data_IF_749782435925
#
_entry.id   IF_749782435925
#
_cell.length_a   1.000
_cell.length_b   1.000
_cell.length_c   1.000
_cell.angle_alpha   90.00
_cell.angle_beta   90.00
_cell.angle_gamma   90.00
#
_symmetry.space_group_name_H-M   'P 1'
#
loop_
_entity.id
_entity.type
_entity.pdbx_description
1 polymer ?
#
# COMPACT_ATOMS: atom_id res chain seq x y z
N UNK A 1 16.74 -7.84 6.81
CA UNK A 1 15.26 -8.07 7.07
C UNK A 1 14.46 -6.94 5.86
N UNK A 2 13.44 -7.56 5.28
CA UNK A 2 12.66 -6.71 4.27
C UNK A 2 11.78 -5.87 5.45
N UNK A 3 11.76 -4.86 5.09
CA UNK A 3 10.39 -3.93 5.54
C UNK A 3 9.14 -4.50 4.84
N UNK A 4 8.23 -4.65 5.31
CA UNK A 4 6.90 -4.86 4.72
C UNK A 4 6.03 -3.88 4.77
N UNK A 5 6.09 -3.03 5.26
CA UNK A 5 5.78 -1.04 5.18
C UNK A 5 6.65 -0.46 5.34
N UNK A 6 6.06 0.57 4.67
CA UNK A 6 7.50 1.90 3.75
C UNK A 6 6.35 3.29 5.23
N UNK A 7 7.21 4.09 5.10
CA UNK A 7 7.04 5.50 5.38
C UNK A 7 5.77 5.59 4.77
N UNK A 8 4.72 6.52 4.97
CA UNK A 8 3.61 7.10 4.23
C UNK A 8 2.60 5.97 4.16
N UNK A 9 2.82 4.57 4.42
CA UNK A 9 1.34 3.38 4.13
C UNK A 9 0.55 3.45 4.99
N UNK A 10 -0.96 3.37 4.89
CA UNK A 10 -1.80 3.18 5.67
C UNK A 10 -1.71 1.85 6.06
N UNK A 11 -1.51 1.91 7.58
CA UNK A 11 -2.07 0.52 8.19
C UNK A 11 -3.20 0.35 9.40
N UNK A 12 -3.82 -0.92 9.27
CA UNK A 12 -5.09 -0.74 10.49
C UNK A 12 -3.87 -2.04 11.56
N UNK A 13 -4.43 -1.54 13.04
CA UNK A 13 -4.15 -2.82 13.97
C UNK A 13 -5.25 -4.30 13.85
N UNK A 14 -4.50 -5.37 13.78
CA UNK A 14 -4.91 -6.66 13.76
C UNK A 14 -5.14 -6.70 15.09
N UNK A 15 -4.26 -6.48 16.17
CA UNK A 15 -4.46 -6.86 17.91
C UNK A 15 -4.31 -5.65 18.60
N UNK A 16 -4.81 -5.49 19.64
CA UNK A 16 -4.47 -4.46 20.52
C UNK A 16 -3.14 -4.31 20.67
N UNK A 17 -3.14 -3.18 20.49
CA UNK A 17 -1.58 -2.66 21.26
C UNK A 17 -1.57 -2.09 22.62
N UNK A 18 -0.88 -2.48 23.54
CA UNK A 18 -0.26 -2.26 24.82
C UNK A 18 0.90 -1.37 25.20
N UNK A 19 0.38 -1.17 26.22
CA UNK A 19 1.73 0.02 26.44
C UNK A 19 2.83 -1.39 27.23
N UNK A 20 3.92 -1.09 26.53
CA UNK A 20 5.06 -1.98 27.15
C UNK A 20 6.38 -1.57 27.43
N UNK A 21 5.99 -0.03 28.10
CA UNK A 21 7.03 0.97 28.69
C UNK A 21 7.65 2.02 27.45
N UNK A 22 7.30 2.15 26.31
CA UNK A 22 8.02 2.53 25.54
C UNK A 22 6.82 4.10 25.24
N UNK A 23 5.51 3.89 25.89
CA UNK A 23 4.89 4.91 25.38
C UNK A 23 5.05 5.98 26.98
N UNK A 24 5.44 7.37 26.39
CA UNK A 24 5.65 8.76 27.09
C UNK A 24 4.62 8.78 28.36
N UNK A 25 3.07 8.08 28.61
CA UNK A 25 2.38 9.17 29.07
C UNK A 25 2.25 8.40 30.33
N UNK A 26 2.78 9.35 31.48
CA UNK A 26 2.74 8.63 32.73
C UNK A 26 1.38 8.09 33.40
N UNK A 27 0.13 8.84 32.69
CA UNK A 27 -0.66 8.14 33.44
C UNK A 27 -1.66 6.79 32.84
N UNK A 28 -0.92 6.56 31.93
CA UNK A 28 -1.36 5.15 31.08
C UNK A 28 0.04 3.74 32.17
N UNK A 29 -1.01 3.35 32.45
CA UNK A 29 0.07 2.21 33.36
C UNK A 29 0.48 0.70 32.07
N UNK A 30 1.62 0.30 32.37
CA UNK A 30 1.74 -1.13 31.74
C UNK A 30 0.93 -1.95 31.20
N UNK A 31 0.87 -2.38 30.53
CA UNK A 31 -0.36 -3.47 29.75
C UNK A 31 -1.84 -2.79 29.71
N UNK A 32 -2.06 -1.34 29.93
CA UNK A 32 -2.75 -0.65 29.19
C UNK A 32 -2.84 -0.83 27.54
N UNK A 33 -4.66 -0.79 26.97
CA UNK A 33 -4.61 -0.44 26.10
C UNK A 33 -4.41 0.96 25.64
N UNK A 34 -3.57 1.20 24.57
CA UNK A 34 -3.04 2.22 24.00
C UNK A 34 -4.01 2.46 22.58
N UNK A 35 -4.04 1.71 21.48
CA UNK A 35 -4.77 1.21 20.35
C UNK A 35 -5.65 0.47 20.47
N UNK A 36 -7.15 0.49 19.96
CA UNK A 36 -7.85 -0.46 19.88
C UNK A 36 -7.66 -1.54 18.71
N UNK A 37 -7.60 -2.37 18.52
CA UNK A 37 -7.60 -3.72 17.14
C UNK A 37 -8.93 -3.30 15.87
N UNK A 38 -8.78 -2.61 14.74
CA UNK A 38 -9.22 -2.40 13.76
C UNK A 38 -8.52 -0.35 13.35
N UNK A 39 -7.91 -0.21 14.39
CA UNK A 39 -7.26 1.27 14.02
C UNK A 39 -6.78 1.55 13.03
N UNK A 40 -6.91 2.65 12.40
CA UNK A 40 -5.99 3.19 11.35
C UNK A 40 -5.54 4.31 11.59
N UNK A 41 -4.24 3.98 11.33
CA UNK A 41 -2.90 4.65 11.01
C UNK A 41 -2.12 5.09 9.96
N UNK A 42 -1.13 5.95 10.04
CA UNK A 42 -0.13 6.13 9.04
C UNK A 42 1.28 5.72 9.31
N UNK A 43 2.05 4.85 9.11
CA UNK A 43 3.64 4.82 9.13
C UNK A 43 4.46 6.20 8.97
N UNK A 44 4.69 6.56 10.27
CA UNK A 44 5.52 7.78 10.11
C UNK A 44 6.79 7.69 10.01
N UNK A 45 7.64 6.58 10.72
CA UNK A 45 8.80 6.00 10.01
C UNK A 45 9.28 4.27 10.66
N UNK A 46 9.95 3.60 10.00
CA UNK A 46 10.30 2.35 10.12
C UNK A 46 12.48 2.43 10.67
N UNK A 47 11.78 1.77 12.09
CA UNK A 47 12.84 1.25 13.14
C UNK A 47 13.20 0.21 13.16
N UNK A 48 14.40 -0.08 13.80
CA UNK A 48 14.40 -1.48 14.68
C UNK A 48 14.41 -1.52 16.19
N UNK A 49 14.11 -2.01 17.28
CA UNK A 49 14.37 -2.32 18.20
C UNK A 49 15.38 -3.51 17.79
N UNK A 50 16.74 -3.12 19.49
CA UNK A 50 17.34 -4.30 19.71
C UNK A 50 18.08 -4.82 18.81
N UNK A 51 18.30 -4.03 17.42
CA UNK A 51 18.61 -4.70 16.11
C UNK A 51 17.91 -5.78 15.22
N UNK A 52 17.64 -6.79 16.21
CA UNK A 52 16.74 -7.89 15.98
C UNK A 52 15.44 -7.80 15.16
N UNK A 53 14.47 -6.65 15.48
CA UNK A 53 13.03 -6.50 15.36
C UNK A 53 12.27 -5.32 14.35
N UNK A 54 11.93 -5.52 13.16
CA UNK A 54 11.19 -3.99 12.80
C UNK A 54 10.20 -3.77 13.58
N UNK A 55 10.70 -2.52 13.94
CA UNK A 55 9.11 -1.83 14.66
C UNK A 55 8.72 -0.38 13.98
N UNK A 56 7.48 -0.39 13.88
CA UNK A 56 6.74 0.63 12.49
C UNK A 56 6.24 1.79 13.81
N UNK A 57 6.63 2.78 13.57
CA UNK A 57 6.25 4.01 14.46
C UNK A 57 4.56 4.66 13.31
N UNK A 58 3.56 3.82 13.89
CA UNK A 58 2.31 4.57 13.23
C UNK A 58 1.79 5.75 14.44
N UNK A 59 1.53 6.84 13.07
CA UNK A 59 0.67 7.98 13.93
C UNK A 59 -0.91 7.62 13.63
N UNK A 60 -1.71 7.10 14.77
CA UNK A 60 -3.07 6.69 14.76
C UNK A 60 -3.93 7.65 14.81
N UNK A 61 -5.38 7.34 14.34
CA UNK A 61 -6.66 8.38 14.21
C UNK A 61 -6.88 9.42 15.94
N UNK A 62 -6.79 7.81 16.80
CA UNK A 62 -6.50 8.54 18.04
C UNK A 62 -5.48 9.79 18.55
N UNK A 63 -4.68 10.08 17.61
CA UNK A 63 -3.58 11.07 18.06
C UNK A 63 -2.60 10.80 18.74
N UNK A 64 -2.57 9.11 18.48
CA UNK A 64 -1.42 8.30 19.46
C UNK A 64 -0.20 8.24 18.39
N UNK A 65 0.72 8.68 18.61
CA UNK A 65 2.12 7.17 17.68
C UNK A 65 2.61 6.23 19.02
N UNK A 66 2.40 5.12 17.74
CA UNK A 66 2.54 3.84 19.08
C UNK A 66 3.74 3.27 18.23
N UNK A 67 4.64 2.40 18.41
CA UNK A 67 5.46 1.04 18.12
C UNK A 67 4.62 0.21 17.81
N UNK A 68 4.72 -0.54 16.56
CA UNK A 68 3.75 -1.47 16.33
C UNK A 68 5.21 -2.81 15.59
N UNK A 69 4.04 -4.18 15.72
CA UNK A 69 5.37 -4.75 15.07
C UNK A 69 4.66 -5.36 13.79
N UNK A 70 5.07 -5.91 12.66
CA UNK A 70 4.82 -6.05 11.70
C UNK A 70 3.46 -7.59 11.57
N UNK A 71 3.91 -8.28 12.52
CA UNK A 71 2.44 -9.04 12.74
C UNK A 71 1.63 -8.68 13.42
N UNK A 72 1.21 -7.39 14.06
CA UNK A 72 0.56 -6.50 14.63
C UNK A 72 0.12 -5.50 13.86
N UNK A 73 0.10 -5.33 12.63
CA UNK A 73 -0.43 -4.46 11.69
C UNK A 73 -0.97 -4.99 10.12
N UNK A 74 -1.74 -4.81 9.50
CA UNK A 74 -1.98 -4.99 8.16
C UNK A 74 -2.42 -3.92 7.38
N UNK A 75 -2.16 -4.40 6.08
CA UNK A 75 -2.36 -3.23 4.86
C UNK A 75 -3.61 -2.79 4.88
N UNK A 76 -3.47 -1.33 5.14
CA UNK A 76 -5.07 -0.55 4.90
C UNK A 76 -5.26 -0.17 3.63
N UNK A 77 -5.77 0.15 2.85
CA UNK A 77 -5.90 0.85 1.32
C UNK A 77 -5.54 2.28 1.70
N UNK A 78 -4.90 2.63 1.29
CA UNK A 78 -4.70 4.42 1.50
C UNK A 78 -5.81 4.81 0.12
N UNK A 79 -7.15 5.74 0.24
CA UNK A 79 -7.42 6.17 -1.03
C UNK A 79 -6.46 6.74 -1.42
N UNK A 80 -5.53 6.18 -2.91
CA UNK A 80 -4.98 6.75 -3.83
C UNK A 80 -5.31 8.14 -3.91
N UNK A 81 -5.29 9.17 -3.16
CA UNK A 81 -4.70 10.49 -3.92
C UNK A 81 -3.66 10.36 -5.34
N UNK A 82 -3.62 10.54 -6.41
CA UNK A 82 -2.60 10.18 -7.25
C UNK A 82 -1.51 11.25 -7.54
N UNK A 83 -1.08 11.70 -6.13
CA UNK A 83 -0.05 12.69 -6.28
C UNK A 83 1.51 12.45 -5.31
N UNK A 84 1.64 11.05 -6.38
CA UNK A 84 2.90 11.09 -6.09
C UNK A 84 3.88 10.04 -6.96
N UNK A 85 3.39 10.03 -8.55
CA UNK A 85 4.35 9.30 -8.93
C UNK A 85 5.36 9.95 -9.74
N UNK A 86 6.49 9.67 -8.92
CA UNK A 86 7.88 10.31 -9.18
C UNK A 86 8.54 9.70 -8.15
N UNK A 87 9.87 8.76 -8.30
CA UNK A 87 10.34 8.22 -10.11
C UNK A 87 11.59 7.34 -9.77
N UNK A 88 11.34 5.99 -10.43
CA UNK A 88 12.53 5.13 -10.26
C UNK A 88 12.53 4.79 -11.57
N UNK A 89 13.00 5.52 -12.68
CA UNK A 89 13.48 4.83 -14.04
C UNK A 89 14.43 3.66 -13.80
N UNK A 90 14.09 2.65 -14.06
CA UNK A 90 15.38 1.29 -14.19
C UNK A 90 14.83 0.43 -15.34
N UNK A 91 15.25 1.08 -16.70
CA UNK A 91 15.52 -0.03 -18.05
C UNK A 91 15.74 -0.81 -17.77
N UNK A 92 15.07 -2.36 -18.09
CA UNK A 92 15.68 -3.45 -18.20
C UNK A 92 14.67 -3.99 -19.70
N UNK A 93 15.59 -4.15 -20.74
CA UNK A 93 15.16 -4.76 -21.92
C UNK A 93 14.91 -6.45 -21.49
N UNK A 94 13.90 -6.67 -22.30
CA UNK A 94 13.50 -8.19 -22.31
C UNK A 94 12.98 -8.14 -24.05
N UNK A 95 13.66 -8.95 -24.85
CA UNK A 95 13.22 -9.27 -26.23
C UNK A 95 12.18 -11.05 -26.02
N UNK A 96 10.53 -10.36 -27.29
CA UNK A 96 10.33 -11.32 -27.64
C UNK A 96 9.05 -10.24 -28.18
N UNK A 97 8.43 -10.47 -29.52
CA UNK A 97 8.22 -11.62 -30.31
C UNK A 97 8.03 -11.10 -32.01
N UNK A 98 8.63 -11.91 -32.63
CA UNK A 98 8.03 -12.05 -34.07
C UNK A 98 5.88 -11.84 -34.07
N UNK A 99 5.73 -11.55 -35.35
CA UNK A 99 4.73 -12.16 -35.90
C UNK A 99 4.83 -10.86 -37.17
N UNK A 100 5.61 -11.97 -38.39
CA UNK A 100 5.32 -11.43 -39.97
C UNK A 100 3.28 -11.87 -39.98
N UNK A 101 2.91 -10.88 -41.31
CA UNK A 101 1.71 -11.33 -41.86
C UNK A 101 1.30 -10.04 -42.82
N UNK A 102 1.64 -9.89 -43.71
CA UNK A 102 1.74 -9.79 -45.12
C UNK A 102 0.54 -9.03 -45.38
N UNK A 103 0.38 -8.46 -46.51
CA UNK A 103 -0.34 -8.10 -47.49
C UNK A 103 -2.03 -7.60 -47.88
N UNK A 104 -2.13 -6.96 -48.94
CA UNK A 104 -3.33 -6.39 -49.02
C UNK A 104 -4.35 -7.12 -49.50
N UNK A 105 -5.59 -7.32 -49.87
CA UNK A 105 -6.47 -7.09 -51.38
C UNK A 105 -7.94 -6.57 -51.09
N UNK A 106 -8.10 -5.13 -51.71
CA UNK A 106 -9.19 -4.84 -52.97
C UNK A 106 -10.78 -5.23 -52.89
N UNK A 107 -11.40 -4.60 -52.74
CA UNK A 107 -12.70 -4.01 -53.31
C UNK A 107 -14.12 -5.27 -52.82
N UNK A 108 -15.12 -4.16 -53.03
CA UNK A 108 -16.53 -5.14 -52.66
C UNK A 108 -17.63 -4.09 -52.98
N UNK A 109 -17.76 -3.42 -53.74
CA UNK A 109 -19.05 -2.61 -54.32
C UNK A 109 -20.23 -3.57 -54.26
N UNK A 110 -21.80 -3.33 -53.67
CA UNK A 110 -22.52 -3.66 -54.02
C UNK A 110 -23.86 -2.79 -53.60
N UNK A 111 -24.87 -2.20 -54.14
CA UNK A 111 -26.31 -1.42 -54.19
C UNK A 111 -26.75 -2.09 -54.42
N UNK A 112 -28.15 -1.37 -53.88
CA UNK A 112 -29.81 -1.83 -54.07
C UNK A 112 -30.08 -2.07 -52.65
N UNK A 113 -30.90 -1.91 -52.09
CA UNK A 113 -32.85 -2.39 -52.21
C UNK A 113 -33.21 -0.76 -51.51
N UNK A 114 -34.10 -0.32 -52.05
CA UNK A 114 -35.21 -0.60 -52.21
C UNK A 114 -36.60 -0.03 -51.14
N UNK A 115 -36.89 1.10 -50.44
CA UNK A 115 -38.16 1.66 -49.26
C UNK A 115 -38.95 2.37 -49.85
N UNK A 116 -40.37 1.98 -50.80
CA UNK A 116 -41.04 2.46 -51.22
C UNK A 116 -42.11 1.93 -50.33
N UNK A 117 -42.78 2.68 -49.19
CA UNK A 117 -44.29 2.96 -48.81
C UNK A 117 -43.97 3.74 -47.79
#
# INVERSE_FOLDING_TARGET
>A
MKSTFDVGDVVATTKALRQDGTFPDPNIATGQILVEPGTRGEVINVGLYLQEHIVYAVAFENGRVVGALERELEAAVRETSPSSRAAATATAHATSSAADSSAAVTSGTTDKEEGLS
#
